data_IF_522845027984
#
_entry.id   IF_522845027984
#
_cell.length_a   1.000
_cell.length_b   1.000
_cell.length_c   1.000
_cell.angle_alpha   90.00
_cell.angle_beta   90.00
_cell.angle_gamma   90.00
#
_symmetry.space_group_name_H-M   'P 1'
#
loop_
_entity.id
_entity.type
_entity.pdbx_description
1 polymer ?
#
# COMPACT_ATOMS: atom_id res chain seq x y z
N UNK A 1 35.12 20.60 -12.41
CA UNK A 1 34.90 19.73 -10.60
C UNK A 1 33.84 19.89 -9.80
N UNK A 2 32.76 19.18 -10.44
CA UNK A 2 31.14 19.09 -9.99
C UNK A 2 31.48 18.54 -9.04
N UNK A 3 30.97 19.16 -8.14
CA UNK A 3 30.32 18.59 -6.57
C UNK A 3 29.26 18.05 -6.48
N UNK A 4 29.73 16.81 -6.50
CA UNK A 4 28.35 16.06 -6.13
C UNK A 4 28.22 16.48 -4.50
N UNK A 5 27.23 16.73 -4.14
CA UNK A 5 26.39 16.96 -3.05
C UNK A 5 26.02 15.23 -2.28
N UNK A 6 26.76 14.56 -2.14
CA UNK A 6 26.65 12.95 -1.56
C UNK A 6 25.70 13.88 0.35
N UNK A 7 24.60 13.52 0.24
CA UNK A 7 24.36 13.83 1.91
C UNK A 7 24.70 13.40 2.75
N UNK A 8 25.47 13.98 3.70
CA UNK A 8 26.38 14.02 4.88
C UNK A 8 25.81 13.06 5.72
N UNK A 9 25.67 11.58 6.07
CA UNK A 9 24.44 11.12 6.91
C UNK A 9 24.86 10.89 7.99
N UNK A 10 24.32 11.17 8.98
CA UNK A 10 24.78 10.61 10.71
C UNK A 10 23.44 9.94 12.11
N UNK A 11 22.08 11.07 11.46
CA UNK A 11 21.40 11.06 12.81
C UNK A 11 20.14 9.68 12.47
N UNK A 12 19.98 9.55 11.27
CA UNK A 12 18.78 8.37 10.64
C UNK A 12 19.43 7.00 11.22
N UNK A 13 20.84 7.07 10.79
CA UNK A 13 21.79 5.71 11.43
C UNK A 13 21.93 5.06 12.91
N UNK A 14 21.82 6.19 13.11
CA UNK A 14 21.99 5.58 15.48
C UNK A 14 21.07 5.25 15.93
N UNK A 15 20.04 5.89 15.66
CA UNK A 15 18.58 5.61 16.18
C UNK A 15 18.18 4.39 15.85
N UNK A 16 18.50 3.82 14.48
CA UNK A 16 17.76 2.48 14.42
C UNK A 16 19.12 1.36 14.98
N UNK A 17 20.13 1.89 15.47
CA UNK A 17 21.11 1.11 15.06
C UNK A 17 21.79 0.88 16.54
N UNK A 18 21.32 0.84 17.85
CA UNK A 18 21.45 0.67 19.15
C UNK A 18 21.50 -0.97 19.55
N UNK A 19 22.98 -1.38 19.45
CA UNK A 19 22.73 -2.83 19.46
C UNK A 19 22.36 -3.79 20.65
N UNK A 20 21.30 -3.09 21.38
CA UNK A 20 21.03 -3.36 22.91
C UNK A 20 20.08 -3.21 23.62
N UNK A 21 18.93 -3.11 22.44
CA UNK A 21 17.27 -3.02 23.20
C UNK A 21 16.41 -3.99 23.55
N UNK A 22 16.75 -5.51 22.35
CA UNK A 22 16.46 -6.55 23.13
C UNK A 22 16.25 -6.91 23.92
N UNK A 23 17.41 -6.83 24.69
CA UNK A 23 17.53 -7.05 26.33
C UNK A 23 17.04 -6.54 27.58
N UNK A 24 15.95 -5.54 27.42
CA UNK A 24 15.89 -4.79 28.56
C UNK A 24 15.86 -6.27 29.56
N UNK A 25 16.42 -6.46 30.52
CA UNK A 25 16.38 -7.91 31.45
C UNK A 25 14.89 -7.71 32.28
N UNK A 26 13.98 -7.25 32.11
CA UNK A 26 12.67 -7.60 32.59
C UNK A 26 11.99 -8.96 31.93
N UNK A 27 12.49 -10.02 32.32
CA UNK A 27 11.42 -10.70 31.89
C UNK A 27 9.98 -11.03 32.71
N UNK A 28 9.60 -10.22 32.09
CA UNK A 28 8.10 -9.94 31.75
C UNK A 28 7.83 -11.97 31.93
N UNK A 29 7.58 -12.23 32.71
CA UNK A 29 6.85 -13.73 32.94
C UNK A 29 5.50 -13.17 32.01
N UNK A 30 5.34 -13.47 30.96
CA UNK A 30 3.71 -12.97 30.29
C UNK A 30 3.10 -14.46 30.82
N UNK A 31 1.93 -14.04 31.80
CA UNK A 31 1.17 -14.99 32.14
C UNK A 31 0.97 -15.27 31.06
N UNK A 32 0.88 -16.65 30.71
CA UNK A 32 0.03 -17.50 29.77
C UNK A 32 -1.14 -17.99 30.17
N UNK A 33 -1.63 -17.72 31.02
CA UNK A 33 -3.18 -17.64 31.34
C UNK A 33 -3.99 -16.69 30.97
N UNK A 34 -3.50 -15.53 29.73
CA UNK A 34 -4.16 -14.73 28.81
C UNK A 34 -4.46 -15.90 28.05
N UNK A 35 -5.25 -16.44 27.67
CA UNK A 35 -5.72 -17.77 26.54
C UNK A 35 -6.56 -17.04 25.81
N UNK A 36 -6.33 -16.98 24.36
CA UNK A 36 -7.03 -16.46 22.92
C UNK A 36 -8.42 -15.35 23.38
N UNK A 37 -8.14 -13.94 23.29
CA UNK A 37 -8.43 -13.06 23.21
C UNK A 37 -8.66 -13.24 21.49
N UNK A 38 -9.35 -14.04 20.86
CA UNK A 38 -9.72 -14.38 19.31
C UNK A 38 -9.51 -12.81 19.07
N UNK A 39 -8.27 -12.09 18.24
CA UNK A 39 -8.33 -10.65 17.38
C UNK A 39 -9.10 -10.96 16.13
N UNK A 40 -9.48 -9.79 15.87
CA UNK A 40 -10.67 -9.30 14.56
C UNK A 40 -10.07 -8.03 14.26
N UNK A 41 -10.52 -7.78 13.08
CA UNK A 41 -10.24 -7.26 11.92
C UNK A 41 -11.63 -7.12 11.53
N UNK A 42 -12.43 -5.60 11.18
CA UNK A 42 -13.27 -5.46 10.30
C UNK A 42 -13.44 -5.55 8.99
N UNK A 43 -14.27 -5.97 8.12
CA UNK A 43 -14.57 -5.65 6.64
C UNK A 43 -16.10 -4.95 6.14
N UNK A 44 -15.79 -4.17 5.29
CA UNK A 44 -16.58 -3.54 4.49
C UNK A 44 -16.28 -3.89 3.32
N UNK A 45 -17.64 -3.95 2.48
CA UNK A 45 -17.83 -4.32 0.93
C UNK A 45 -18.65 -3.66 0.39
N UNK A 46 -17.71 -2.79 -0.82
CA UNK A 46 -18.56 -1.87 -2.03
C UNK A 46 -18.96 -2.11 -3.28
N UNK A 47 -19.86 -2.05 -3.98
CA UNK A 47 -20.48 -3.10 -5.14
C UNK A 47 -20.37 -1.99 -6.05
N UNK A 48 -20.18 -1.55 -7.04
CA UNK A 48 -20.38 -0.93 -8.05
C UNK A 48 -20.63 -1.48 -9.69
N UNK A 49 -21.06 -1.23 -10.55
CA UNK A 49 -21.09 -1.76 -11.26
C UNK A 49 -19.82 -0.99 -12.78
N UNK A 50 -19.32 -2.01 -13.24
CA UNK A 50 -17.93 -1.28 -13.60
C UNK A 50 -17.70 0.01 -14.70
N UNK A 51 -16.93 0.61 -14.31
CA UNK A 51 -16.81 2.09 -15.51
C UNK A 51 -17.78 3.02 -15.02
N UNK A 52 -18.63 3.00 -13.67
CA UNK A 52 -19.40 3.60 -13.52
C UNK A 52 -19.85 3.92 -11.93
N UNK A 53 -20.22 5.23 -11.64
CA UNK A 53 -20.72 5.22 -10.06
C UNK A 53 -21.56 4.41 -9.61
N UNK A 54 -22.17 3.87 -10.04
CA UNK A 54 -23.79 3.33 -9.96
C UNK A 54 -23.60 1.97 -9.13
N UNK A 55 -24.12 2.49 -8.09
CA UNK A 55 -24.12 1.19 -7.18
C UNK A 55 -24.87 0.28 -6.82
N UNK A 56 -24.68 -1.36 -6.68
CA UNK A 56 -25.38 -2.40 -6.85
C UNK A 56 -25.76 -2.60 -5.71
N UNK A 57 -27.36 -2.49 -5.50
CA UNK A 57 -28.30 -3.29 -4.80
C UNK A 57 -28.35 -4.51 -4.83
N UNK A 58 -28.12 -5.56 -3.45
CA UNK A 58 -28.56 -6.18 -3.27
C UNK A 58 -27.57 -7.29 -3.37
N UNK A 59 -26.67 -6.68 -3.94
CA UNK A 59 -25.35 -7.99 -4.15
C UNK A 59 -25.40 -8.70 -2.97
N UNK A 60 -24.84 -10.16 -3.43
CA UNK A 60 -24.63 -10.58 -1.77
C UNK A 60 -23.07 -10.90 -2.18
N UNK A 61 -22.01 -11.10 -1.03
CA UNK A 61 -21.15 -11.25 -0.67
C UNK A 61 -21.17 -12.88 0.31
N UNK A 62 -19.89 -13.79 -0.25
CA UNK A 62 -20.14 -15.10 0.68
C UNK A 62 -18.31 -14.63 1.03
N UNK A 63 -18.38 -14.94 2.16
CA UNK A 63 -16.94 -14.47 2.86
C UNK A 63 -16.74 -15.90 3.59
N UNK A 64 -15.28 -16.65 2.91
CA UNK A 64 -14.56 -17.88 3.54
C UNK A 64 -13.44 -17.40 4.01
N UNK A 65 -12.55 -18.24 4.58
CA UNK A 65 -11.52 -17.93 5.24
C UNK A 65 -10.65 -18.85 4.36
N UNK A 66 -9.41 -18.15 3.94
CA UNK A 66 -8.76 -18.88 2.42
C UNK A 66 -8.13 -20.35 3.09
N UNK A 67 -7.98 -20.35 4.44
CA UNK A 67 -6.87 -21.89 4.78
C UNK A 67 -7.94 -22.84 5.08
N UNK A 68 -9.42 -22.43 6.04
CA UNK A 68 -10.22 -23.22 6.13
C UNK A 68 -11.06 -24.21 5.27
N UNK A 69 -11.11 -24.15 3.58
CA UNK A 69 -11.84 -24.84 3.01
C UNK A 69 -12.83 -24.03 2.34
N UNK A 70 -14.28 -24.94 1.99
CA UNK A 70 -15.32 -23.95 1.03
C UNK A 70 -16.49 -23.51 1.99
N UNK A 71 -15.99 -23.75 3.43
CA UNK A 71 -17.16 -23.58 4.17
C UNK A 71 -17.48 -22.04 4.61
N UNK A 72 -18.33 -21.41 4.25
CA UNK A 72 -19.01 -20.18 4.20
C UNK A 72 -18.92 -19.70 6.04
N UNK A 73 -18.44 -18.57 5.97
CA UNK A 73 -18.79 -17.68 7.44
C UNK A 73 -19.38 -17.01 7.94
N UNK A 74 -20.07 -16.21 6.62
CA UNK A 74 -20.94 -14.85 6.63
C UNK A 74 -21.41 -14.50 5.13
N UNK A 75 -22.60 -14.54 5.05
CA UNK A 75 -23.13 -13.84 3.50
C UNK A 75 -23.59 -12.36 4.43
N UNK A 76 -22.84 -11.80 3.32
CA UNK A 76 -23.52 -10.16 3.35
C UNK A 76 -24.43 -9.63 1.89
N UNK A 77 -24.87 -8.42 2.48
CA UNK A 77 -25.66 -7.99 1.19
C UNK A 77 -25.14 -6.63 1.44
N UNK A 78 -25.52 -5.72 0.27
CA UNK A 78 -25.29 -4.67 -0.26
C UNK A 78 -26.54 -3.80 -0.07
N UNK A 79 -26.43 -2.56 0.45
CA UNK A 79 -27.43 -2.29 0.73
C UNK A 79 -27.81 -0.84 -0.51
N UNK A 80 -28.65 0.59 -0.87
CA UNK A 80 -29.20 1.12 -1.63
C UNK A 80 -27.96 1.71 -2.18
N UNK A 81 -26.60 1.88 -1.47
CA UNK A 81 -25.45 2.64 -1.61
C UNK A 81 -24.43 1.72 -1.99
N UNK A 82 -24.74 0.26 -2.62
CA UNK A 82 -23.83 -0.63 -2.92
C UNK A 82 -23.38 -0.72 -1.72
N UNK A 83 -23.59 -0.74 -0.44
CA UNK A 83 -22.66 -1.06 0.63
C UNK A 83 -23.04 -1.88 1.42
N UNK A 84 -22.06 -2.97 2.16
CA UNK A 84 -22.86 -4.40 2.97
C UNK A 84 -22.61 -3.50 4.13
N UNK A 85 -23.42 -4.28 5.43
CA UNK A 85 -23.12 -4.21 6.32
C UNK A 85 -21.79 -4.67 7.19
N UNK A 86 -20.81 -4.00 8.12
CA UNK A 86 -19.82 -4.14 8.53
C UNK A 86 -19.78 -5.45 9.52
N UNK A 87 -18.50 -6.25 9.51
CA UNK A 87 -18.56 -7.73 9.35
C UNK A 87 -17.29 -7.68 10.39
N UNK A 88 -16.88 -8.31 11.90
CA UNK A 88 -15.78 -8.89 12.09
C UNK A 88 -15.31 -9.95 12.07
N UNK A 89 -14.15 -10.34 11.69
CA UNK A 89 -13.57 -11.30 10.92
C UNK A 89 -12.47 -11.77 11.94
N UNK A 90 -11.96 -13.15 11.65
CA UNK A 90 -10.53 -13.13 12.90
C UNK A 90 -9.14 -12.69 12.13
N UNK A 91 -8.84 -12.39 12.90
CA UNK A 91 -7.32 -11.92 12.47
C UNK A 91 -5.87 -12.37 13.79
N UNK A 92 -4.82 -12.43 12.88
CA UNK A 92 -3.93 -12.76 13.86
C UNK A 92 -3.30 -11.20 15.54
N UNK A 93 -3.36 -11.42 16.19
CA UNK A 93 -3.05 -10.21 17.03
C UNK A 93 -2.00 -9.13 16.61
N UNK A 94 -2.88 -8.13 17.44
CA UNK A 94 -1.66 -6.84 16.74
C UNK A 94 -0.58 -6.54 17.03
N UNK A 95 -0.08 -7.35 17.84
CA UNK A 95 1.68 -7.41 18.26
C UNK A 95 2.35 -8.59 17.20
N UNK A 96 1.56 -9.32 16.44
CA UNK A 96 2.22 -9.64 15.46
C UNK A 96 2.97 -8.78 14.10
N UNK A 97 2.65 -7.06 13.98
CA UNK A 97 2.71 -6.80 13.11
C UNK A 97 3.62 -5.61 13.41
N UNK A 98 4.37 -6.36 15.05
CA UNK A 98 5.35 -5.31 15.55
C UNK A 98 7.07 -5.79 15.29
N UNK A 99 7.43 -6.83 14.97
CA UNK A 99 8.40 -7.38 14.49
C UNK A 99 8.60 -7.66 13.06
N UNK A 100 9.85 -7.63 12.30
CA UNK A 100 9.76 -7.60 10.59
C UNK A 100 10.21 -9.43 10.81
N UNK A 101 10.66 -10.01 11.45
CA UNK A 101 10.55 -11.79 11.72
C UNK A 101 9.82 -12.36 12.50
N UNK A 102 8.51 -11.47 12.80
CA UNK A 102 7.27 -11.88 13.40
C UNK A 102 6.26 -12.92 12.26
N UNK A 103 5.82 -13.64 13.03
CA UNK A 103 4.44 -14.32 12.39
C UNK A 103 3.48 -13.67 11.41
N UNK A 104 3.18 -13.51 10.56
CA UNK A 104 2.18 -13.06 9.60
C UNK A 104 1.12 -12.45 10.09
N UNK A 105 0.85 -10.67 10.12
CA UNK A 105 0.14 -10.29 11.01
C UNK A 105 -1.21 -9.89 10.40
N UNK A 106 -1.56 -10.58 9.82
CA UNK A 106 -2.88 -10.85 8.78
C UNK A 106 -3.97 -12.44 8.42
N UNK A 107 -5.03 -12.46 8.32
CA UNK A 107 -5.09 -13.69 7.61
C UNK A 107 -5.88 -13.21 6.49
N UNK A 108 -6.32 -14.15 5.66
CA UNK A 108 -6.49 -13.99 4.08
C UNK A 108 -8.23 -14.51 4.15
N UNK A 109 -8.91 -13.56 3.06
CA UNK A 109 -10.12 -14.06 2.96
C UNK A 109 -10.40 -14.37 1.39
N UNK A 110 -10.91 -15.12 0.96
CA UNK A 110 -12.01 -15.29 -0.21
C UNK A 110 -13.28 -14.63 0.22
N UNK A 111 -13.59 -13.52 -1.33
CA UNK A 111 -14.90 -13.31 -1.19
C UNK A 111 -15.51 -13.72 -2.59
N UNK A 112 -16.87 -14.03 -2.47
CA UNK A 112 -17.56 -14.33 -3.97
C UNK A 112 -18.73 -13.29 -3.85
N UNK A 113 -18.75 -12.56 -5.15
CA UNK A 113 -19.58 -11.35 -5.42
C UNK A 113 -20.57 -12.13 -6.43
N UNK A 114 -21.95 -11.70 -5.85
CA UNK A 114 -22.76 -12.23 -6.83
C UNK A 114 -24.27 -11.44 -6.92
N UNK A 115 -24.29 -10.97 -8.40
CA UNK A 115 -25.59 -9.79 -8.37
C UNK A 115 -26.73 -10.32 -9.52
N UNK A 116 -28.13 -9.88 -9.60
CA UNK A 116 -28.27 -10.59 -10.48
C UNK A 116 -27.65 -9.37 -11.83
N UNK A 117 -28.07 -9.84 -13.17
CA UNK A 117 -27.40 -9.45 -14.71
C UNK A 117 -26.20 -8.84 -14.18
N UNK A 118 -25.94 -9.32 -13.22
CA UNK A 118 -24.16 -9.27 -13.51
C UNK A 118 -23.22 -10.62 -13.88
N UNK A 119 -21.49 -11.18 -14.04
CA UNK A 119 -20.84 -11.77 -13.71
C UNK A 119 -20.55 -11.57 -12.21
N UNK A 120 -19.79 -12.76 -11.98
CA UNK A 120 -19.67 -13.04 -10.85
C UNK A 120 -18.23 -13.02 -10.37
N UNK A 121 -17.79 -12.30 -9.59
CA UNK A 121 -16.27 -11.54 -9.20
C UNK A 121 -16.24 -12.31 -7.97
N UNK A 122 -14.67 -12.80 -7.84
CA UNK A 122 -14.01 -14.22 -6.68
C UNK A 122 -12.70 -12.99 -6.63
N UNK A 123 -12.61 -12.41 -5.35
CA UNK A 123 -11.42 -11.70 -5.02
C UNK A 123 -10.94 -12.77 -3.68
N UNK A 124 -9.68 -13.33 -4.20
CA UNK A 124 -8.63 -13.97 -3.23
C UNK A 124 -7.77 -13.15 -2.54
N UNK A 125 -7.39 -13.86 -1.51
CA UNK A 125 -6.17 -12.96 -0.35
C UNK A 125 -6.80 -12.00 0.23
N UNK A 126 -8.07 -11.44 0.38
CA UNK A 126 -8.28 -10.61 1.30
C UNK A 126 -7.88 -10.21 2.36
N UNK A 127 -6.94 -9.43 2.99
CA UNK A 127 -5.95 -9.17 3.94
C UNK A 127 -6.88 -8.63 4.79
N UNK A 128 -7.41 -9.03 6.12
CA UNK A 128 -7.77 -8.89 7.36
C UNK A 128 -6.24 -8.56 8.84
N UNK A 129 -5.98 -7.55 9.00
CA UNK A 129 -5.49 -6.67 10.65
C UNK A 129 -6.04 -6.59 11.71
N UNK A 130 -5.76 -7.49 12.74
CA UNK A 130 -6.42 -6.87 13.66
C UNK A 130 -6.63 -5.29 14.51
N UNK A 131 -7.90 -5.02 14.89
CA UNK A 131 -8.26 -3.60 15.50
C UNK A 131 -8.37 -3.01 13.85
N UNK A 132 -7.97 -2.96 12.95
CA UNK A 132 -8.36 -2.45 11.64
C UNK A 132 -9.19 -3.00 10.99
N UNK A 133 -10.05 -1.45 10.08
CA UNK A 133 -11.18 -1.98 8.93
C UNK A 133 -10.56 -2.29 7.65
N UNK A 134 -10.71 -3.41 6.50
CA UNK A 134 -10.27 -3.38 5.42
C UNK A 134 -12.22 -3.05 4.57
N UNK A 135 -11.43 -2.09 3.49
CA UNK A 135 -11.82 -2.03 2.69
C UNK A 135 -12.22 -2.59 1.27
N UNK A 136 -13.06 -3.49 1.01
CA UNK A 136 -12.93 -4.21 -0.43
C UNK A 136 -13.98 -3.05 -1.32
N UNK A 137 -13.64 -2.50 -2.27
CA UNK A 137 -14.17 -2.15 -3.66
C UNK A 137 -14.30 -3.50 -4.22
N UNK A 138 -15.75 -3.56 -5.37
CA UNK A 138 -16.10 -4.48 -6.31
C UNK A 138 -16.80 -3.84 -7.25
N UNK A 139 -16.20 -3.91 -8.57
CA UNK A 139 -16.63 -3.47 -9.93
C UNK A 139 -17.11 -4.74 -10.64
N UNK A 140 -18.21 -4.93 -10.63
CA UNK A 140 -19.13 -5.92 -11.36
C UNK A 140 -19.23 -5.46 -13.06
N UNK A 141 -19.22 -6.61 -13.64
CA UNK A 141 -19.63 -6.24 -15.04
C UNK A 141 -21.15 -7.20 -15.43
N UNK A 142 -22.00 -5.60 -16.14
CA UNK A 142 -23.19 -6.27 -16.42
C UNK A 142 -22.74 -7.47 -17.40
N UNK A 143 -23.78 -8.21 -17.12
CA UNK A 143 -24.12 -9.62 -18.58
C UNK A 143 -25.19 -8.72 -19.60
N UNK A 144 -24.38 -8.17 -20.84
CA UNK A 144 -25.21 -7.75 -21.91
C UNK A 144 -26.18 -9.60 -21.96
N UNK A 145 -27.18 -8.98 -22.40
CA UNK A 145 -28.56 -10.32 -22.80
C UNK A 145 -27.88 -10.90 -23.94
N UNK A 146 -26.98 -10.89 -24.40
CA UNK A 146 -26.71 -11.49 -25.52
C UNK A 146 -25.72 -12.63 -25.45
N UNK A 147 -26.07 -14.07 -24.50
CA UNK A 147 -25.83 -15.13 -25.04
C UNK A 147 -24.44 -15.36 -24.35
N UNK A 148 -23.48 -14.77 -23.47
CA UNK A 148 -22.23 -15.01 -23.10
C UNK A 148 -22.90 -15.21 -21.51
N UNK A 149 -21.81 -16.96 -21.54
CA UNK A 149 -21.79 -17.43 -20.36
C UNK A 149 -21.61 -16.14 -19.11
N UNK A 150 -22.00 -16.54 -17.62
CA UNK A 150 -21.91 -15.93 -16.46
C UNK A 150 -20.26 -15.93 -16.56
N UNK A 151 -19.88 -14.34 -16.85
CA UNK A 151 -18.33 -14.33 -16.78
C UNK A 151 -17.67 -14.49 -15.34
N UNK A 152 -17.50 -15.31 -14.89
CA UNK A 152 -16.40 -15.59 -13.65
C UNK A 152 -14.88 -14.80 -13.69
N UNK A 153 -14.96 -13.42 -12.97
CA UNK A 153 -13.40 -12.73 -13.23
C UNK A 153 -12.87 -12.76 -11.57
N UNK A 154 -11.72 -13.20 -11.53
CA UNK A 154 -10.82 -14.08 -10.50
C UNK A 154 -9.43 -12.64 -9.78
N UNK A 155 -9.85 -11.92 -8.95
CA UNK A 155 -8.88 -11.15 -8.52
C UNK A 155 -8.09 -11.97 -7.65
N UNK A 156 -6.68 -11.59 -7.97
CA UNK A 156 -6.18 -12.44 -6.77
C UNK A 156 -4.77 -11.59 -6.26
N UNK A 157 -5.03 -11.13 -4.87
CA UNK A 157 -4.58 -9.85 -3.86
C UNK A 157 -3.31 -10.32 -3.76
N UNK A 158 -2.13 -10.49 -3.95
CA UNK A 158 -0.69 -10.84 -4.23
C UNK A 158 -0.24 -11.00 -2.08
N UNK A 159 0.52 -11.77 -1.45
CA UNK A 159 0.87 -11.52 -0.34
C UNK A 159 1.61 -10.16 -0.14
N UNK A 160 1.33 -9.50 1.38
CA UNK A 160 1.93 -8.03 1.92
C UNK A 160 3.62 -8.34 1.85
N UNK A 161 3.97 -6.97 1.06
CA UNK A 161 5.58 -6.46 0.66
C UNK A 161 6.42 -6.57 2.42
N UNK A 162 5.85 -6.16 3.57
CA UNK A 162 6.46 -6.28 4.34
C UNK A 162 6.51 -7.68 5.23
N UNK A 163 5.50 -8.70 4.72
CA UNK A 163 5.97 -10.22 5.22
C UNK A 163 7.10 -10.91 4.45
N UNK A 164 7.57 -10.72 3.52
CA UNK A 164 8.85 -11.38 2.76
C UNK A 164 10.11 -10.81 3.21
N UNK A 165 11.00 -11.14 4.15
CA UNK A 165 11.63 -10.81 4.79
C UNK A 165 12.91 -10.80 3.18
N UNK A 166 13.94 -9.46 3.68
CA UNK A 166 14.27 -8.94 2.22
C UNK A 166 13.99 -8.51 1.78
N UNK A 167 13.11 -7.69 1.17
CA UNK A 167 12.55 -6.64 0.00
C UNK A 167 13.44 -5.57 0.29
N UNK A 168 14.88 -5.52 -0.39
CA UNK A 168 15.44 -4.40 -0.88
C UNK A 168 15.28 -4.17 -2.33
N UNK A 169 14.13 -2.67 -2.49
CA UNK A 169 14.11 -2.53 -4.29
C UNK A 169 15.67 -1.96 -4.36
N UNK A 170 16.14 -3.02 -5.91
CA UNK A 170 16.96 -2.89 -6.90
C UNK A 170 16.29 -1.70 -7.66
N UNK A 171 16.68 -0.86 -7.58
CA UNK A 171 16.73 0.10 -8.21
C UNK A 171 17.51 -0.11 -9.52
N UNK A 172 17.77 -0.79 -10.44
CA UNK A 172 18.35 -0.32 -11.53
C UNK A 172 18.50 1.22 -11.82
N UNK A 173 19.50 1.77 -11.35
CA UNK A 173 19.68 3.19 -11.76
C UNK A 173 20.05 3.26 -13.29
N UNK A 174 18.90 3.28 -14.47
CA UNK A 174 18.97 3.40 -15.49
C UNK A 174 18.88 4.75 -15.44
N UNK A 175 19.95 5.76 -15.12
CA UNK A 175 20.09 7.16 -15.71
C UNK A 175 19.43 6.87 -16.93
N UNK A 176 18.29 6.95 -17.77
CA UNK A 176 18.34 7.66 -19.31
C UNK A 176 18.51 8.95 -18.61
N UNK A 177 19.63 9.86 -18.82
CA UNK A 177 19.93 11.14 -18.94
C UNK A 177 18.86 11.50 -20.16
N UNK A 178 17.60 11.36 -20.00
CA UNK A 178 17.41 12.74 -20.62
C UNK A 178 18.22 14.09 -20.45
N UNK A 179 18.50 14.32 -21.84
CA UNK A 179 19.47 15.27 -22.21
C UNK A 179 18.00 16.34 -22.00
N UNK A 180 16.51 16.27 -22.22
CA UNK A 180 15.84 17.27 -22.57
C UNK A 180 15.03 17.61 -21.14
N UNK A 181 15.17 18.58 -20.34
CA UNK A 181 14.04 19.10 -19.25
C UNK A 181 12.60 18.59 -20.06
N UNK A 182 12.05 17.77 -18.69
CA UNK A 182 11.04 17.77 -19.13
C UNK A 182 10.01 18.86 -19.49
N UNK A 183 8.82 18.79 -20.56
CA UNK A 183 8.58 19.97 -20.73
C UNK A 183 6.89 20.50 -20.27
N UNK A 184 6.98 19.90 -18.76
CA UNK A 184 5.83 20.32 -17.73
C UNK A 184 7.00 20.84 -17.16
N UNK A 185 8.41 20.69 -16.69
CA UNK A 185 8.77 20.45 -15.27
C UNK A 185 8.69 22.18 -14.13
N UNK A 186 8.07 22.91 -14.92
CA UNK A 186 7.11 24.30 -13.90
C UNK A 186 6.52 24.41 -13.33
N UNK A 187 5.25 23.26 -13.01
CA UNK A 187 4.16 22.99 -13.14
C UNK A 187 3.84 21.71 -12.79
N UNK A 188 3.89 21.33 -11.74
CA UNK A 188 3.87 20.06 -11.02
C UNK A 188 2.58 19.67 -10.88
N UNK A 189 2.06 19.41 -11.55
CA UNK A 189 0.29 19.14 -10.81
C UNK A 189 0.07 17.67 -11.06
N UNK A 190 -0.93 17.15 -9.88
CA UNK A 190 -1.73 15.73 -9.03
C UNK A 190 -2.39 15.41 -10.41
N UNK A 191 -2.16 14.26 -11.05
CA UNK A 191 -2.96 14.15 -11.98
C UNK A 191 -4.54 13.50 -11.76
N UNK A 192 -5.42 13.67 -12.35
CA UNK A 192 -6.58 12.93 -11.95
C UNK A 192 -6.20 11.53 -11.96
N UNK A 193 -5.72 10.96 -13.09
CA UNK A 193 -5.45 9.53 -13.28
C UNK A 193 -4.04 8.84 -13.92
N UNK A 194 -3.42 8.08 -13.37
CA UNK A 194 -2.40 7.40 -14.02
C UNK A 194 -2.97 5.98 -14.89
N UNK A 195 -2.04 5.40 -15.02
CA UNK A 195 -2.02 4.93 -16.42
C UNK A 195 -0.88 3.07 -15.01
N UNK A 196 -1.45 2.40 -14.88
CA UNK A 196 -0.66 1.23 -13.81
C UNK A 196 -0.34 0.02 -15.24
N UNK A 197 0.91 -0.25 -15.65
CA UNK A 197 0.95 -1.23 -16.31
C UNK A 197 1.37 -2.39 -15.60
N UNK A 198 0.33 -3.50 -15.71
CA UNK A 198 0.19 -4.53 -14.00
C UNK A 198 1.48 -5.75 -14.63
N UNK A 199 3.07 -5.44 -14.56
CA UNK A 199 4.07 -6.15 -14.88
C UNK A 199 4.84 -5.75 -15.07
N UNK A 200 6.03 -6.65 -15.62
CA UNK A 200 7.72 -6.58 -16.07
C UNK A 200 7.00 -4.53 -17.09
N UNK A 201 7.91 -4.08 -16.25
CA UNK A 201 7.88 -2.95 -17.98
C UNK A 201 8.70 -3.03 -19.09
N UNK A 202 8.99 -4.00 -19.40
CA UNK A 202 9.47 -4.71 -20.82
C UNK A 202 8.32 -5.63 -21.27
N UNK A 203 7.51 -6.02 -20.69
CA UNK A 203 6.88 -7.08 -21.13
C UNK A 203 5.55 -7.07 -21.72
N UNK A 204 4.55 -7.56 -22.06
CA UNK A 204 3.28 -7.05 -22.27
C UNK A 204 2.64 -7.53 -21.40
N UNK A 205 1.59 -6.32 -20.61
CA UNK A 205 1.03 -6.90 -19.63
C UNK A 205 -0.56 -5.65 -19.32
N UNK A 206 -1.49 -6.21 -18.63
CA UNK A 206 -2.92 -5.59 -18.52
C UNK A 206 -2.52 -3.89 -18.03
N UNK A 207 -3.09 -3.05 -18.32
CA UNK A 207 -3.21 -1.87 -17.68
C UNK A 207 -4.29 -1.03 -17.39
N UNK A 208 -3.70 -0.56 -16.58
CA UNK A 208 -5.41 -0.09 -15.70
C UNK A 208 -5.26 1.63 -15.38
N UNK A 209 -6.51 2.39 -16.07
CA UNK A 209 -6.76 3.60 -15.62
C UNK A 209 -7.16 3.64 -14.02
N UNK A 210 -6.20 4.18 -13.01
CA UNK A 210 -6.46 3.98 -11.80
C UNK A 210 -6.54 5.91 -11.29
N UNK A 211 -7.58 6.25 -10.60
CA UNK A 211 -7.33 7.16 -9.96
C UNK A 211 -5.85 7.56 -8.76
N UNK A 212 -5.44 8.71 -9.17
CA UNK A 212 -4.14 8.82 -8.24
C UNK A 212 -4.02 8.70 -6.92
N UNK A 213 -5.81 8.83 -6.13
CA UNK A 213 -5.26 9.05 -4.92
C UNK A 213 -5.77 7.28 -4.75
N UNK A 214 -6.45 6.52 -5.13
CA UNK A 214 -6.82 5.49 -4.87
C UNK A 214 -5.43 4.19 -5.64
N UNK A 215 -4.80 5.08 -6.42
CA UNK A 215 -3.46 4.20 -6.38
C UNK A 215 -2.55 4.54 -5.15
N UNK A 216 -2.52 6.00 -4.46
CA UNK A 216 -1.78 5.75 -3.36
C UNK A 216 -2.01 4.97 -2.20
N UNK A 217 -3.42 4.52 -2.04
CA UNK A 217 -3.93 4.07 -0.80
C UNK A 217 -3.43 2.78 -1.40
N UNK A 218 -3.66 1.84 -2.80
CA UNK A 218 -3.90 0.56 -3.17
C UNK A 218 -1.83 0.25 -2.52
N UNK A 219 -1.13 1.06 -2.99
CA UNK A 219 0.47 1.30 -2.85
C UNK A 219 0.40 0.87 -1.08
N UNK A 220 0.00 1.91 -0.45
CA UNK A 220 0.43 2.27 0.33
C UNK A 220 -0.13 1.02 1.67
N UNK A 221 -1.34 0.29 1.06
CA UNK A 221 -2.29 -1.05 1.70
C UNK A 221 -1.34 -2.14 1.29
N UNK A 222 -0.29 -2.42 0.45
CA UNK A 222 0.12 -2.92 -0.33
C UNK A 222 1.69 -3.32 0.16
N UNK A 223 2.16 -2.39 0.67
CA UNK A 223 3.49 -1.72 1.53
C UNK A 223 3.81 -1.17 2.86
N UNK A 224 2.83 -0.90 3.56
CA UNK A 224 2.53 -0.52 4.81
C UNK A 224 1.24 -1.46 5.69
N UNK A 225 1.69 -2.17 6.99
CA UNK A 225 0.69 -2.28 7.53
C UNK A 225 -0.73 -1.33 8.29
N UNK A 226 -1.56 -1.33 8.18
CA UNK A 226 -2.87 -0.52 8.63
C UNK A 226 -2.62 -0.38 9.96
N UNK A 227 -1.80 -1.16 10.95
CA UNK A 227 -2.28 -1.36 12.25
C UNK A 227 -0.95 -0.36 13.05
N UNK A 228 -0.35 -0.14 12.20
CA UNK A 228 1.17 1.08 12.59
C UNK A 228 0.90 2.41 13.03
N UNK A 229 1.77 3.19 13.54
CA UNK A 229 1.45 4.43 14.09
C UNK A 229 0.81 5.37 13.14
N UNK A 230 0.28 6.65 13.24
CA UNK A 230 -0.43 7.27 12.59
C UNK A 230 0.44 8.74 11.75
N UNK A 231 1.94 8.55 12.38
CA UNK A 231 3.28 9.02 12.25
C UNK A 231 3.78 8.48 11.15
N UNK A 232 4.35 6.98 11.10
CA UNK A 232 4.65 6.62 10.81
C UNK A 232 4.32 6.19 8.78
N UNK A 233 2.83 5.98 9.09
CA UNK A 233 2.05 5.87 8.09
C UNK A 233 2.05 7.23 7.24
N UNK A 234 2.03 8.41 7.75
CA UNK A 234 2.45 9.81 6.99
C UNK A 234 3.56 9.31 6.56
N UNK A 235 4.71 9.54 7.02
CA UNK A 235 6.05 9.68 6.30
C UNK A 235 6.49 8.74 5.00
N UNK A 236 5.71 7.82 5.86
CA UNK A 236 5.65 6.32 4.19
C UNK A 236 4.97 6.63 3.37
N UNK A 237 3.65 7.50 3.52
CA UNK A 237 2.65 8.28 2.11
C UNK A 237 3.29 9.07 1.50
N UNK A 238 3.86 10.00 2.02
CA UNK A 238 4.58 11.14 1.45
C UNK A 238 5.64 10.73 0.52
N UNK A 239 6.63 9.13 1.32
CA UNK A 239 7.52 9.23 0.14
C UNK A 239 7.13 8.27 -0.86
N UNK A 240 5.84 7.73 -0.73
CA UNK A 240 5.09 7.01 -1.53
C UNK A 240 4.83 8.08 -2.75
N UNK A 241 4.02 8.91 -2.62
CA UNK A 241 3.43 10.37 -3.43
C UNK A 241 4.56 10.64 -4.25
N UNK A 242 6.01 11.00 -3.13
CA UNK A 242 7.14 11.69 -3.78
C UNK A 242 7.60 10.86 -5.42
N UNK A 243 7.61 9.35 -5.46
CA UNK A 243 8.40 8.42 -5.70
C UNK A 243 7.02 8.77 -7.15
N UNK A 244 6.17 8.58 -7.24
CA UNK A 244 5.11 8.29 -8.53
C UNK A 244 5.36 9.84 -9.22
N UNK A 245 5.31 10.80 -8.27
CA UNK A 245 5.20 12.07 -8.94
C UNK A 245 6.86 11.96 -9.41
N UNK A 246 8.12 11.82 -9.12
CA UNK A 246 8.81 11.48 -9.81
C UNK A 246 9.15 11.00 -11.31
N UNK A 247 8.38 9.89 -10.98
CA UNK A 247 7.83 9.15 -12.24
C UNK A 247 7.25 10.00 -13.57
N UNK A 248 5.98 10.53 -12.68
CA UNK A 248 5.24 11.19 -13.67
C UNK A 248 6.35 12.76 -14.17
N UNK A 249 6.74 13.42 -13.17
CA UNK A 249 7.51 14.51 -13.65
C UNK A 249 9.01 14.03 -14.54
N UNK A 250 9.60 13.02 -14.48
CA UNK A 250 10.68 12.59 -15.37
C UNK A 250 10.16 11.44 -16.89
N UNK A 251 8.07 11.92 -16.95
CA UNK A 251 8.17 10.71 -17.74
C UNK A 251 8.54 9.84 -18.28
N UNK A 252 8.77 9.12 -16.63
CA UNK A 252 10.06 8.04 -17.07
C UNK A 252 9.49 6.48 -17.81
N UNK A 253 8.41 6.60 -18.50
CA UNK A 253 7.23 5.25 -19.33
C UNK A 253 6.75 6.33 -20.26
N UNK A 254 6.51 7.43 -20.62
CA UNK A 254 6.18 8.10 -21.52
C UNK A 254 6.11 7.02 -23.04
N UNK A 255 6.96 7.11 -23.54
CA UNK A 255 7.56 6.30 -25.13
C UNK A 255 7.08 4.96 -24.60
N UNK A 256 6.33 4.03 -23.90
CA UNK A 256 5.70 3.48 -23.74
C UNK A 256 4.24 3.62 -23.17
N UNK A 257 3.99 4.63 -23.35
CA UNK A 257 2.06 4.92 -22.99
C UNK A 257 1.36 4.26 -21.46
N UNK A 258 2.39 4.23 -20.69
CA UNK A 258 1.95 4.10 -19.18
C UNK A 258 2.79 4.99 -18.25
N UNK A 259 2.19 5.29 -16.94
CA UNK A 259 2.99 5.94 -15.98
C UNK A 259 3.59 5.41 -15.21
N UNK A 260 3.68 4.43 -14.64
CA UNK A 260 3.52 3.32 -13.12
C UNK A 260 3.78 1.91 -13.90
N UNK A 261 4.83 0.74 -13.44
CA UNK A 261 4.62 -0.42 -13.34
C UNK A 261 4.29 -0.69 -11.78
N UNK A 262 3.42 -2.12 -12.18
CA UNK A 262 2.71 -2.42 -10.72
C UNK A 262 3.80 -3.67 -9.68
N UNK A 263 5.26 -3.89 -10.56
CA UNK A 263 5.80 -4.37 -10.33
C UNK A 263 6.89 -3.85 -9.20
N UNK A 264 7.50 -4.21 -8.49
CA UNK A 264 7.90 -4.14 -7.07
C UNK A 264 9.61 -3.83 -7.41
N UNK A 265 10.05 -4.44 -8.37
CA UNK A 265 11.09 -4.61 -9.13
C UNK A 265 11.57 -3.48 -9.10
N UNK A 266 10.71 -2.77 -9.94
CA UNK A 266 10.72 -1.39 -10.87
C UNK A 266 10.44 -0.29 -10.14
N UNK A 267 9.11 -0.48 -9.56
CA UNK A 267 8.04 0.35 -8.90
C UNK A 267 7.52 0.15 -7.61
N UNK A 268 6.68 0.84 -7.61
CA UNK A 268 5.92 0.68 -6.05
C UNK A 268 5.01 -0.66 -6.22
N UNK A 269 4.43 -1.55 -5.22
CA UNK A 269 3.81 -3.12 -5.22
C UNK A 269 2.28 -2.04 -5.63
N UNK A 270 1.45 -2.44 -6.80
CA UNK A 270 0.36 -2.35 -7.11
C UNK A 270 -0.07 -3.44 -7.17
N UNK A 271 -1.65 -3.66 -6.65
CA UNK A 271 -2.36 -4.93 -7.45
C UNK A 271 -3.92 -4.59 -7.24
N UNK A 272 -4.10 -4.51 -8.69
CA UNK A 272 -5.21 -4.25 -8.84
C UNK A 272 -6.37 -5.12 -8.58
N UNK A 273 -7.67 -3.93 -7.93
CA UNK A 273 -8.90 -4.72 -7.13
C UNK A 273 -8.58 -5.84 -5.78
N UNK A 274 -7.23 -5.28 -5.23
CA UNK A 274 -7.46 -5.44 -3.71
C UNK A 274 -8.12 -4.72 -2.49
N UNK A 275 -8.19 -4.96 -1.30
CA UNK A 275 -8.39 -4.19 -0.35
C UNK A 275 -7.45 -3.30 0.50
N UNK A 276 -8.21 -2.20 0.78
CA UNK A 276 -7.54 -1.20 1.37
C UNK A 276 -7.72 -1.02 3.02
N UNK A 277 -7.39 -0.28 3.98
CA UNK A 277 -7.57 -0.34 5.14
C UNK A 277 -8.23 1.19 5.37
N UNK A 278 -9.21 1.68 6.31
CA UNK A 278 -9.60 2.85 6.88
C UNK A 278 -8.53 3.24 7.10
N UNK A 279 -7.69 2.93 7.78
CA UNK A 279 -6.30 3.74 8.81
C UNK A 279 -5.70 4.43 7.93
N UNK A 280 -5.59 3.53 6.84
CA UNK A 280 -4.56 3.83 5.42
C UNK A 280 -5.28 5.01 4.99
N UNK A 281 -6.04 4.54 4.26
CA UNK A 281 -6.97 5.38 3.54
C UNK A 281 -7.35 6.77 4.37
N UNK A 282 -7.32 7.19 5.25
CA UNK A 282 -7.63 8.58 6.18
C UNK A 282 -6.45 9.18 6.14
N UNK A 283 -5.35 8.54 6.14
CA UNK A 283 -3.64 9.15 6.39
C UNK A 283 -3.32 9.75 4.58
N UNK A 284 -4.34 9.33 3.63
CA UNK A 284 -4.04 9.22 2.43
C UNK A 284 -4.59 10.24 1.90
N UNK A 285 -6.41 10.57 2.47
CA UNK A 285 -6.89 11.09 2.29
C UNK A 285 -6.37 12.46 2.46
N UNK A 286 -5.65 12.64 4.09
CA UNK A 286 -4.98 13.71 4.38
C UNK A 286 -3.59 14.73 3.96
N UNK A 287 -3.23 13.56 2.92
CA UNK A 287 -1.58 14.30 2.92
C UNK A 287 -1.16 13.74 1.64
N UNK A 288 -1.86 13.34 0.60
CA UNK A 288 -1.77 12.69 -0.93
C UNK A 288 -1.00 13.39 -1.45
N UNK A 289 -0.87 14.99 -1.07
CA UNK A 289 -1.02 16.42 -1.98
C UNK A 289 0.32 16.73 -1.52
N UNK A 290 1.12 16.15 -0.49
CA UNK A 290 2.52 16.70 0.03
C UNK A 290 3.87 15.34 -0.61
N UNK A 291 4.98 15.97 -1.04
CA UNK A 291 5.74 15.33 -1.20
C UNK A 291 7.25 15.47 -0.78
N UNK A 292 8.36 15.26 -1.07
CA UNK A 292 9.54 15.56 -0.67
C UNK A 292 10.39 16.01 -1.65
N UNK A 293 11.29 16.93 -1.85
CA UNK A 293 12.06 17.53 -2.94
C UNK A 293 13.90 18.17 -2.42
N UNK A 294 14.78 18.05 -2.89
CA UNK A 294 16.02 18.74 -2.42
C UNK A 294 15.99 20.11 -2.38
N UNK A 295 17.17 20.67 -1.82
CA UNK A 295 17.23 21.83 -1.42
C UNK A 295 17.20 22.94 -2.76
N UNK A 296 16.69 23.56 -3.21
CA UNK A 296 16.64 24.41 -4.14
C UNK A 296 15.95 23.99 -5.57
N UNK A 297 15.12 22.54 -5.34
CA UNK A 297 14.52 21.80 -6.73
C UNK A 297 13.32 21.94 -6.08
N UNK A 298 12.34 21.26 -7.29
CA UNK A 298 10.74 21.21 -7.49
C UNK A 298 10.87 20.00 -7.87
N UNK A 299 11.45 19.48 -7.86
CA UNK A 299 11.36 17.66 -8.57
C UNK A 299 10.99 16.63 -7.36
N UNK A 300 10.66 16.29 -7.14
CA UNK A 300 9.99 15.01 -6.34
C UNK A 300 11.18 14.26 -6.55
N UNK A 301 11.45 13.88 -4.83
CA UNK A 301 12.62 12.38 -4.86
C UNK A 301 12.26 11.08 -5.54
N UNK A 302 12.98 10.78 -5.64
CA UNK A 302 12.60 9.28 -6.38
C UNK A 302 13.14 8.58 -4.99
N UNK A 303 12.45 8.10 -4.24
CA UNK A 303 12.60 7.38 -2.86
C UNK A 303 12.81 6.19 -2.86
N UNK A 304 13.78 5.74 -2.70
CA UNK A 304 14.34 3.97 -2.25
C UNK A 304 14.17 3.55 -1.37
N UNK A 305 13.27 2.20 -1.18
CA UNK A 305 12.59 1.92 0.03
C UNK A 305 13.08 0.90 0.63
N UNK A 306 13.73 0.77 1.47
CA UNK A 306 14.36 -0.83 2.00
C UNK A 306 12.95 -1.45 2.79
N UNK A 307 12.49 -2.82 3.09
CA UNK A 307 11.79 -3.34 3.98
C UNK A 307 12.57 -3.04 5.19
N UNK A 308 14.16 -2.96 5.47
CA UNK A 308 14.39 -2.92 6.35
C UNK A 308 14.70 -3.98 7.40
N UNK A 309 15.56 -4.73 7.93
CA UNK A 309 15.47 -6.15 9.03
C UNK A 309 16.25 -4.92 9.97
N UNK A 310 16.79 -5.98 11.28
CA UNK A 310 17.47 -5.23 12.21
C UNK A 310 18.70 -5.02 12.45
N UNK A 311 19.39 -5.22 11.04
CA UNK A 311 20.74 -5.33 10.58
C UNK A 311 21.08 -4.77 9.52
N UNK A 312 20.42 -3.49 8.34
CA UNK A 312 20.16 -2.85 7.30
C UNK A 312 20.80 -1.61 7.60
N UNK A 313 21.99 -0.95 7.42
CA UNK A 313 22.71 0.34 7.40
C UNK A 313 22.82 0.97 6.33
N UNK A 314 21.12 1.35 5.40
CA UNK A 314 21.56 1.83 4.21
C UNK A 314 21.25 3.19 3.92
N UNK A 315 21.21 4.14 3.32
CA UNK A 315 21.17 5.50 3.35
C UNK A 315 19.44 5.93 3.21
N UNK A 316 18.51 4.78 2.62
CA UNK A 316 16.96 4.58 2.24
C UNK A 316 16.50 4.86 2.97
N UNK A 317 15.14 5.32 2.91
CA UNK A 317 13.95 5.42 3.27
C UNK A 317 13.60 3.86 4.27
N UNK A 318 13.83 3.45 5.50
CA UNK A 318 13.23 2.15 5.82
C UNK A 318 12.21 2.19 6.98
N UNK A 319 11.41 1.29 6.01
CA UNK A 319 9.74 1.39 6.59
C UNK A 319 9.65 1.28 8.11
N UNK A 320 10.38 -0.14 8.59
CA UNK A 320 10.25 -0.29 9.80
C UNK A 320 11.08 0.12 10.59
N UNK A 321 11.61 0.82 10.60
CA UNK A 321 12.42 1.89 11.44
C UNK A 321 11.99 3.16 11.74
N UNK A 322 11.16 3.23 10.37
CA UNK A 322 10.15 4.62 10.38
C UNK A 322 9.21 4.51 11.49
N UNK A 323 8.33 3.07 11.74
CA UNK A 323 7.41 2.69 12.53
C UNK A 323 8.44 2.52 14.02
N UNK A 324 9.16 1.99 14.09
CA UNK A 324 10.05 2.55 15.61
C UNK A 324 10.37 4.16 16.32
N UNK A 325 10.82 4.96 14.96
CA UNK A 325 10.80 6.13 15.63
C UNK A 325 9.69 6.85 15.68
N UNK A 326 8.74 6.23 15.22
CA UNK A 326 6.83 7.14 15.52
C UNK A 326 6.97 5.99 16.88
N UNK A 327 6.88 5.18 17.66
CA UNK A 327 6.58 4.38 18.71
C UNK A 327 7.84 4.95 19.53
N UNK A 328 8.83 5.88 19.22
CA UNK A 328 9.79 6.41 19.92
C UNK A 328 8.47 8.06 20.55
N UNK A 329 8.11 8.55 19.52
CA UNK A 329 7.25 9.85 19.76
C UNK A 329 7.36 10.91 18.66
N UNK A 330 8.05 10.09 17.52
CA UNK A 330 8.77 10.95 16.42
C UNK A 330 7.66 11.57 15.55
N UNK A 331 7.63 12.88 15.28
CA UNK A 331 6.23 12.53 14.37
C UNK A 331 7.13 12.48 13.00
N UNK A 332 5.98 12.19 11.59
CA UNK A 332 6.34 12.06 11.05
C UNK A 332 7.68 13.44 9.69
N UNK A 333 7.32 14.57 10.40
CA UNK A 333 7.80 15.45 10.01
C UNK A 333 9.97 15.22 10.36
N UNK A 334 9.54 14.84 11.52
CA UNK A 334 11.05 14.21 12.19
C UNK A 334 11.55 13.09 12.22
N UNK A 335 10.67 12.21 11.52
CA UNK A 335 10.93 10.57 10.62
C UNK A 335 11.46 10.89 9.28
N UNK A 336 11.06 11.66 8.45
CA UNK A 336 11.18 12.05 6.94
C UNK A 336 12.90 13.00 7.27
N UNK A 337 12.98 13.70 8.34
CA UNK A 337 14.34 14.32 8.02
C UNK A 337 15.64 13.56 8.91
N UNK A 338 15.17 12.88 9.66
CA UNK A 338 15.93 11.58 10.24
C UNK A 338 16.84 10.92 8.64
N UNK A 339 15.99 10.65 7.45
CA UNK A 339 16.76 10.34 6.34
C UNK A 339 16.99 11.27 5.41
N UNK A 340 16.02 12.13 5.43
CA UNK A 340 16.35 13.49 4.52
C UNK A 340 16.43 14.89 5.07
N UNK A 341 17.77 15.35 5.66
CA UNK A 341 17.92 16.34 6.89
C UNK A 341 17.43 17.87 5.85
N UNK A 342 18.48 17.68 4.36
CA UNK A 342 18.08 18.83 3.91
C UNK A 342 16.57 18.95 3.02
N UNK A 343 16.19 18.08 2.80
CA UNK A 343 14.59 17.79 1.86
C UNK A 343 13.42 18.82 2.58
N UNK A 344 12.81 19.04 1.74
CA UNK A 344 11.43 20.06 1.88
C UNK A 344 10.11 19.56 1.21
N UNK A 345 9.30 19.55 2.45
CA UNK A 345 8.11 19.01 2.02
C UNK A 345 7.49 20.47 1.28
N UNK A 346 7.38 19.79 -0.12
CA UNK A 346 6.14 20.68 -0.96
C UNK A 346 4.47 20.43 -1.02
N UNK A 347 3.72 21.32 -1.03
CA UNK A 347 2.19 21.07 -1.05
C UNK A 347 1.89 21.41 -2.53
N UNK A 348 0.89 19.92 -3.28
CA UNK A 348 0.30 20.42 -4.52
C UNK A 348 -0.98 20.97 -4.42
#
# INVERSE_FOLDING_TARGET
>A
MIDYLSYLWDTGKQLCYQPNIFLNNQQFFYDTRDTYRASSGKLIVSVYEMNTDKPIKGAKVYVRKQDEGSQIITTLQTNDIGLTSVVSLSAPPKESASDPSGPKPYSEYVLTIEAPNYGVKIVRGVQIFAGTTAKQRVEMIPINRTGELQSIEIIDVTQHKLTKQHLERQLQQYSMYSTDIPLHADNLQIPQYIIVHDGNPYENAPRYKVDFKEYIKNVSASELYPNWPKEALRANVICITSFVLNRIYNEHYFERGFTISSSSLFDQSFNYGRNTFLEIDDVVDEIFNQYIAKPYSIEPMLIVYSSGGRDYSNEYFCRWCSKYLADQGMDYVGILKSYYPLAQIYFL
#
